data_IF_807753335727
#
_entry.id   IF_807753335727
#
_cell.length_a   1.000
_cell.length_b   1.000
_cell.length_c   1.000
_cell.angle_alpha   90.00
_cell.angle_beta   90.00
_cell.angle_gamma   90.00
#
_symmetry.space_group_name_H-M   'P 1'
#
loop_
_entity.id
_entity.type
_entity.pdbx_description
1 polymer ?
#
# COMPACT_ATOMS: atom_id res chain seq x y z
N UNK A 1 -2.05 11.97 -20.48
CA UNK A 1 -2.13 12.01 -18.84
C UNK A 1 -0.74 12.06 -18.45
N UNK A 2 -0.15 12.85 -18.11
CA UNK A 2 1.24 12.91 -17.31
C UNK A 2 1.60 11.92 -16.29
N UNK A 3 1.45 10.46 -16.06
CA UNK A 3 1.87 9.50 -14.96
C UNK A 3 3.28 9.32 -14.71
N UNK A 4 3.88 10.23 -13.68
CA UNK A 4 5.07 10.11 -13.38
C UNK A 4 5.08 8.21 -12.81
N UNK A 5 6.05 7.93 -13.40
CA UNK A 5 6.37 6.57 -12.79
C UNK A 5 8.29 6.20 -11.92
N UNK A 6 7.98 6.15 -10.53
CA UNK A 6 8.57 6.23 -9.58
C UNK A 6 8.77 4.84 -9.28
N UNK A 7 9.91 4.13 -9.21
CA UNK A 7 10.57 2.78 -8.68
C UNK A 7 11.45 2.74 -7.55
N UNK A 8 11.41 2.60 -6.45
CA UNK A 8 11.64 2.41 -5.44
C UNK A 8 11.45 2.71 -3.87
N UNK A 9 12.49 2.81 -2.88
CA UNK A 9 12.39 2.34 -1.81
C UNK A 9 11.82 3.83 -1.22
N UNK A 10 10.15 4.23 -0.22
CA UNK A 10 10.56 5.71 0.23
C UNK A 10 10.23 5.55 2.03
N UNK A 11 11.25 6.54 2.08
CA UNK A 11 10.96 6.07 3.95
C UNK A 11 11.58 8.03 4.73
N UNK A 12 10.90 8.29 5.08
CA UNK A 12 9.98 9.53 6.05
C UNK A 12 9.64 9.41 7.69
N UNK A 13 10.33 8.72 8.06
CA UNK A 13 9.65 7.87 9.68
C UNK A 13 9.62 8.99 10.88
N UNK A 14 10.66 9.65 10.53
CA UNK A 14 11.03 11.01 11.73
C UNK A 14 10.53 12.23 11.51
N UNK A 15 10.50 13.20 13.01
CA UNK A 15 9.08 13.89 13.29
C UNK A 15 9.58 15.53 11.74
N UNK A 16 11.04 15.71 11.35
CA UNK A 16 11.52 16.26 10.52
C UNK A 16 10.63 16.32 8.87
N UNK A 17 10.45 15.11 8.89
CA UNK A 17 9.96 14.14 7.03
C UNK A 17 8.42 14.02 7.05
N UNK A 18 7.55 14.13 7.87
CA UNK A 18 6.55 14.11 8.11
C UNK A 18 5.32 13.80 6.73
N UNK A 19 5.40 14.19 5.66
CA UNK A 19 4.78 14.57 4.65
C UNK A 19 4.88 13.61 3.50
N UNK A 20 4.46 12.62 2.41
CA UNK A 20 4.80 12.65 1.35
C UNK A 20 3.14 12.87 0.46
N UNK A 21 3.61 13.55 -0.39
CA UNK A 21 1.63 13.76 -1.79
C UNK A 21 2.86 13.42 -2.65
N UNK A 22 1.33 12.26 -2.93
CA UNK A 22 1.32 11.09 -4.63
C UNK A 22 0.25 11.33 -5.27
N UNK A 23 0.39 12.29 -6.65
CA UNK A 23 -0.85 12.54 -7.63
C UNK A 23 -0.16 12.39 -8.60
N UNK A 24 -1.34 12.14 -9.55
CA UNK A 24 -1.54 11.32 -10.42
C UNK A 24 -0.05 10.80 -10.91
N UNK A 25 0.54 9.59 -10.66
CA UNK A 25 1.45 8.70 -10.42
C UNK A 25 1.11 7.29 -10.42
N UNK A 26 2.37 6.56 -10.58
CA UNK A 26 2.35 5.19 -10.21
C UNK A 26 3.68 5.18 -9.89
N UNK A 27 3.48 3.90 -8.48
CA UNK A 27 4.69 3.75 -7.96
C UNK A 27 4.83 2.22 -7.78
N UNK A 28 6.13 1.89 -8.10
CA UNK A 28 6.44 0.10 -7.25
C UNK A 28 7.36 0.61 -6.22
N UNK A 29 6.58 0.73 -5.03
CA UNK A 29 7.64 0.93 -4.08
C UNK A 29 6.74 0.66 -2.84
N UNK A 30 8.53 0.45 -1.92
CA UNK A 30 7.59 0.00 -0.45
C UNK A 30 8.36 1.29 0.19
N UNK A 31 6.58 2.26 0.90
CA UNK A 31 6.30 3.05 1.32
C UNK A 31 6.34 3.07 2.89
N UNK A 32 7.48 3.64 3.37
CA UNK A 32 6.94 4.03 5.01
C UNK A 32 7.38 5.73 5.43
N UNK A 33 5.78 5.75 5.64
CA UNK A 33 6.02 7.25 6.14
C UNK A 33 5.18 7.66 7.27
N UNK A 34 5.14 8.94 7.89
CA UNK A 34 4.29 8.92 8.94
C UNK A 34 3.26 9.61 8.45
N UNK A 35 2.52 10.70 7.54
CA UNK A 35 1.68 10.97 6.91
C UNK A 35 1.86 10.74 5.10
N UNK A 36 0.72 9.74 4.46
CA UNK A 36 0.82 9.73 3.56
C UNK A 36 -0.54 10.45 2.76
N UNK A 37 -0.07 10.83 1.93
CA UNK A 37 -1.42 11.61 0.76
C UNK A 37 -1.52 11.08 -0.59
N UNK A 38 -2.37 10.43 -1.20
CA UNK A 38 -2.49 9.63 -2.27
C UNK A 38 -3.92 9.84 -3.47
N UNK A 39 -3.68 10.75 -4.30
CA UNK A 39 -4.61 10.60 -5.06
C UNK A 39 -4.08 10.19 -6.57
N UNK A 40 -5.34 9.72 -6.98
CA UNK A 40 -5.77 9.38 -8.56
C UNK A 40 -4.44 8.93 -8.99
N UNK A 41 -3.96 8.14 -8.09
CA UNK A 41 -2.66 6.92 -8.45
C UNK A 41 -2.65 5.51 -7.95
N UNK A 42 -1.52 4.82 -8.55
CA UNK A 42 -1.36 3.33 -8.57
C UNK A 42 -0.30 3.31 -7.42
N UNK A 43 -0.09 2.38 -6.54
CA UNK A 43 1.03 1.79 -5.65
C UNK A 43 1.00 0.50 -5.49
N UNK A 44 2.35 0.10 -5.89
CA UNK A 44 2.36 -1.52 -5.95
C UNK A 44 3.53 -1.41 -4.90
N UNK A 45 3.36 -3.13 -4.41
CA UNK A 45 3.58 -3.61 -3.07
C UNK A 45 3.43 -2.80 -1.96
N UNK A 46 4.34 -2.22 -0.24
CA UNK A 46 4.04 -1.94 0.78
C UNK A 46 4.11 -0.86 0.83
N UNK A 47 2.46 -0.37 1.88
CA UNK A 47 2.67 0.33 2.38
C UNK A 47 2.46 0.83 4.09
N UNK A 48 3.56 1.31 4.43
CA UNK A 48 3.43 1.44 6.25
C UNK A 48 3.35 2.83 6.52
N UNK A 49 2.10 3.42 6.97
CA UNK A 49 1.80 4.99 7.24
C UNK A 49 1.60 5.11 8.74
N UNK A 50 1.65 6.29 9.48
CA UNK A 50 0.97 6.66 10.84
C UNK A 50 -0.80 6.80 10.04
N UNK A 51 0.14 7.93 8.99
CA UNK A 51 -1.66 8.80 8.81
C UNK A 51 -1.75 8.13 7.35
N UNK A 52 -2.44 7.72 7.18
CA UNK A 52 -3.45 7.46 5.23
C UNK A 52 -4.25 8.26 4.63
N UNK A 53 -3.95 8.92 3.86
CA UNK A 53 -4.98 10.11 2.87
C UNK A 53 -5.01 9.00 1.54
N UNK A 54 -6.14 8.55 1.19
CA UNK A 54 -6.51 8.14 0.07
C UNK A 54 -7.46 8.26 -0.73
N UNK A 55 -7.08 8.46 -2.39
CA UNK A 55 -8.51 8.77 -2.70
C UNK A 55 -8.42 8.62 -4.31
N UNK A 56 -9.58 7.67 -5.10
CA UNK A 56 -8.86 7.37 -6.32
C UNK A 56 -7.58 6.75 -6.40
N UNK A 57 -7.71 5.48 -5.98
CA UNK A 57 -6.72 5.14 -5.69
C UNK A 57 -6.00 4.28 -5.54
N UNK A 58 -5.40 3.02 -6.77
CA UNK A 58 -5.41 1.70 -6.85
C UNK A 58 -4.15 1.55 -5.83
N UNK A 59 -4.26 0.24 -5.31
CA UNK A 59 -3.24 -0.24 -4.35
C UNK A 59 -3.15 -1.89 -5.07
N UNK A 60 -2.09 -2.07 -5.08
CA UNK A 60 -1.65 -3.81 -5.51
C UNK A 60 -0.62 -4.31 -4.73
N UNK A 61 -1.45 -5.47 -4.00
CA UNK A 61 -0.53 -6.24 -3.44
C UNK A 61 -0.26 -7.47 -3.72
N UNK A 62 1.17 -8.28 -3.97
CA UNK A 62 1.75 -9.35 -3.86
C UNK A 62 1.15 -10.53 -2.47
N UNK A 63 0.31 -11.77 -2.82
CA UNK A 63 0.00 -12.34 -2.17
C UNK A 63 0.68 -13.70 -2.17
N UNK A 64 1.32 -14.69 -2.16
CA UNK A 64 2.40 -15.94 -1.65
C UNK A 64 1.91 -16.56 -0.81
N UNK A 65 0.73 -17.87 -1.36
CA UNK A 65 0.53 -18.18 -0.70
C UNK A 65 1.29 -19.84 -0.44
N UNK A 66 2.00 -19.55 -0.96
CA UNK A 66 3.02 -21.45 -0.83
C UNK A 66 4.01 -20.67 0.55
N UNK A 67 4.23 -19.61 0.56
CA UNK A 67 5.26 -18.92 1.39
C UNK A 67 4.60 -18.18 2.64
N UNK A 68 3.29 -18.24 2.84
CA UNK A 68 2.28 -17.52 3.97
C UNK A 68 3.09 -15.91 3.58
N UNK A 69 3.56 -15.59 2.55
CA UNK A 69 3.76 -13.89 2.67
C UNK A 69 3.21 -13.11 1.84
N UNK A 70 2.98 -12.04 2.16
CA UNK A 70 2.20 -10.95 1.27
C UNK A 70 2.77 -9.69 1.58
N UNK A 71 2.47 -8.78 0.57
CA UNK A 71 2.68 -7.35 0.80
C UNK A 71 1.30 -6.85 1.41
N UNK A 72 0.99 -6.05 2.26
CA UNK A 72 0.50 -5.04 2.93
C UNK A 72 0.44 -3.72 2.92
N UNK A 73 -0.64 -3.00 2.71
CA UNK A 73 -1.04 -1.65 3.29
C UNK A 73 -1.90 -1.47 5.02
N UNK A 74 -0.93 -0.43 5.88
CA UNK A 74 -0.83 -0.83 6.76
C UNK A 74 -0.88 0.63 7.32
N UNK A 75 -2.02 0.99 8.31
CA UNK A 75 -1.71 2.70 9.12
C UNK A 75 -2.33 2.43 10.39
N UNK A 76 -1.34 3.42 11.01
CA UNK A 76 -1.26 2.94 12.85
C UNK A 76 -2.16 4.12 12.95
N UNK A 77 -2.36 5.19 13.13
CA UNK A 77 -2.83 5.85 14.10
C UNK A 77 -4.46 6.39 13.43
N UNK A 78 -4.71 7.08 12.12
CA UNK A 78 -5.73 7.43 11.07
C UNK A 78 -5.74 6.64 9.52
N UNK A 79 -7.11 6.44 9.05
CA UNK A 79 -7.27 6.22 7.39
C UNK A 79 -8.14 6.73 7.47
N UNK A 80 -8.43 7.54 5.99
CA UNK A 80 -9.54 7.87 5.42
C UNK A 80 -8.74 8.47 4.02
N UNK A 81 -10.53 8.69 3.38
CA UNK A 81 -10.51 8.90 1.81
C UNK A 81 -11.59 8.10 1.13
N UNK A 82 -11.29 8.09 0.11
CA UNK A 82 -12.59 7.15 -0.71
C UNK A 82 -12.32 7.37 -2.45
N UNK A 83 -13.10 5.80 -2.93
CA UNK A 83 -12.81 5.66 -4.27
C UNK A 83 -11.65 5.09 -3.93
N UNK A 84 -11.25 4.05 -3.31
CA UNK A 84 -9.83 3.44 -3.94
C UNK A 84 -10.40 1.70 -4.19
N UNK A 85 -9.17 1.05 -4.73
CA UNK A 85 -9.44 -0.29 -5.15
C UNK A 85 -8.24 -1.01 -4.38
N UNK A 86 -8.30 -2.28 -3.96
CA UNK A 86 -6.98 -2.96 -3.78
C UNK A 86 -7.41 -4.16 -4.65
N UNK A 87 -6.21 -4.58 -5.18
CA UNK A 87 -6.24 -4.96 -6.36
C UNK A 87 -4.87 -6.42 -5.43
N UNK A 88 -5.65 -7.74 -5.92
CA UNK A 88 -4.78 -8.99 -5.10
C UNK A 88 -3.94 -9.58 -6.13
N UNK A 89 -2.44 -9.84 -6.36
CA UNK A 89 -2.20 -10.39 -7.15
C UNK A 89 -1.76 -11.35 -6.90
N UNK A 90 -2.31 -12.54 -6.67
CA UNK A 90 -1.58 -14.04 -6.53
C UNK A 90 -0.55 -14.57 -7.40
N UNK A 91 0.64 -14.80 -6.20
CA UNK A 91 1.85 -15.30 -7.00
C UNK A 91 1.69 -16.69 -7.58
N UNK A 92 0.90 -17.18 -6.53
CA UNK A 92 0.65 -18.91 -6.51
C UNK A 92 -0.59 -18.90 -6.74
N UNK A 93 -1.08 -20.00 -6.83
CA UNK A 93 -2.41 -20.86 -7.27
C UNK A 93 -2.65 -20.75 -5.43
N UNK A 94 -4.03 -20.25 -4.92
CA UNK A 94 -4.56 -20.52 -3.75
C UNK A 94 -4.96 -22.37 -3.42
N UNK A 95 -3.94 -22.39 -2.72
CA UNK A 95 -4.05 -23.80 -2.49
C UNK A 95 -4.91 -23.82 -0.88
N UNK A 96 -5.43 -25.31 -0.92
CA UNK A 96 -6.34 -25.88 0.41
C UNK A 96 -5.54 -26.20 1.30
N UNK A 97 -4.56 -25.22 1.47
CA UNK A 97 -3.44 -25.77 2.63
C UNK A 97 -4.65 -25.22 3.97
N UNK A 98 -4.63 -26.07 4.30
CA UNK A 98 -5.53 -25.80 6.35
C UNK A 98 -4.95 -24.98 7.29
N UNK A 99 -5.56 -23.98 7.85
CA UNK A 99 -4.64 -23.30 8.53
C UNK A 99 -4.33 -22.18 7.96
N UNK A 100 -3.95 -21.99 6.30
CA UNK A 100 -3.54 -20.58 5.87
C UNK A 100 -4.21 -19.38 6.17
N UNK A 101 -3.78 -18.21 6.98
CA UNK A 101 -3.96 -17.12 7.32
C UNK A 101 -3.15 -15.98 7.05
N UNK A 102 -3.50 -15.50 5.69
CA UNK A 102 -2.92 -14.18 5.35
C UNK A 102 -3.19 -13.00 5.14
N UNK A 103 -2.62 -11.64 5.84
CA UNK A 103 -3.37 -10.48 6.15
C UNK A 103 -3.06 -9.45 5.09
N UNK A 104 -4.01 -9.68 4.06
CA UNK A 104 -4.06 -8.38 2.91
C UNK A 104 -3.90 -7.06 3.42
N UNK A 105 -4.99 -6.65 4.26
CA UNK A 105 -4.96 -5.24 4.49
C UNK A 105 -5.41 -5.14 5.94
N UNK A 106 -5.15 -4.35 7.07
CA UNK A 106 -5.18 -3.82 8.21
C UNK A 106 -5.71 -2.76 8.19
N UNK A 107 -7.01 -1.87 8.48
CA UNK A 107 -7.46 -0.64 8.12
C UNK A 107 -8.06 -0.41 9.44
N UNK A 108 -7.21 0.86 10.40
CA UNK A 108 -7.72 1.37 11.57
C UNK A 108 -8.38 2.72 11.20
N UNK A 109 -10.01 2.07 11.51
CA UNK A 109 -11.20 3.33 11.16
C UNK A 109 -11.36 4.12 12.63
#
# INVERSE_FOLDING_TARGET
MQNTFFSGNIKGINDTQKNLAIKDSLLESHIQMSNLQVEKSAIYRKVDAKKLSANNTIFKINADFENSKADYINSKESTQGVNNALVLNFLNNPSKKEGLNILLAKINI
#
